data_IF_559969364139
#
_entry.id   IF_559969364139
#
_cell.length_a   1.000
_cell.length_b   1.000
_cell.length_c   1.000
_cell.angle_alpha   90.00
_cell.angle_beta   90.00
_cell.angle_gamma   90.00
#
_symmetry.space_group_name_H-M   'P 1'
#
loop_
_entity.id
_entity.type
_entity.pdbx_description
1 polymer ?
#
# COMPACT_ATOMS: atom_id res chain seq x y z
N UNK A 1 17.35 15.24 -15.12
CA UNK A 1 15.58 14.95 -15.43
C UNK A 1 15.35 13.87 -16.43
N UNK A 2 16.65 12.79 -15.77
CA UNK A 2 15.92 11.70 -17.08
C UNK A 2 15.52 10.30 -16.66
N UNK A 3 15.15 10.20 -15.16
CA UNK A 3 13.82 9.24 -14.62
C UNK A 3 12.76 10.00 -14.15
N UNK A 4 12.27 10.99 -14.54
CA UNK A 4 10.85 11.57 -14.00
C UNK A 4 9.76 10.54 -15.08
N UNK A 5 9.65 9.82 -15.75
CA UNK A 5 8.79 9.34 -16.01
C UNK A 5 8.61 7.84 -15.85
N UNK A 6 10.00 7.81 -15.20
CA UNK A 6 10.46 6.01 -14.44
C UNK A 6 9.53 6.04 -13.27
N UNK A 7 9.81 7.26 -12.32
CA UNK A 7 9.26 7.55 -10.95
C UNK A 7 7.65 7.83 -11.00
N UNK A 8 7.46 8.40 -12.01
CA UNK A 8 5.77 8.52 -12.33
C UNK A 8 5.10 7.29 -12.34
N UNK A 9 5.89 6.26 -13.51
CA UNK A 9 5.55 4.97 -13.70
C UNK A 9 5.22 4.33 -12.36
N UNK A 10 6.67 4.17 -11.95
CA UNK A 10 6.40 3.00 -10.74
C UNK A 10 4.97 3.31 -9.44
N UNK A 11 5.02 5.22 -9.28
CA UNK A 11 4.13 5.68 -8.07
C UNK A 11 2.55 5.46 -8.83
N UNK A 12 2.48 5.46 -10.15
CA UNK A 12 0.99 5.14 -10.64
C UNK A 12 0.87 3.40 -10.30
N UNK A 13 1.93 2.64 -10.63
CA UNK A 13 2.13 1.40 -10.35
C UNK A 13 1.52 0.75 -9.05
N UNK A 14 2.68 1.60 -8.08
CA UNK A 14 2.04 1.27 -6.80
C UNK A 14 0.41 1.81 -6.40
N UNK A 15 -0.11 3.05 -6.64
CA UNK A 15 -1.49 3.33 -6.51
C UNK A 15 -2.15 2.15 -7.13
N UNK A 16 -2.01 1.94 -8.42
CA UNK A 16 -2.94 0.72 -9.22
C UNK A 16 -2.84 -0.82 -8.06
N UNK A 17 -1.60 -0.93 -7.52
CA UNK A 17 -1.34 -2.11 -6.86
C UNK A 17 -2.66 -2.05 -5.43
N UNK A 18 -2.62 -0.99 -4.78
CA UNK A 18 -3.11 -0.42 -3.68
C UNK A 18 -4.39 -0.52 -4.02
N UNK A 19 -4.96 -0.05 -5.09
CA UNK A 19 -6.74 -0.11 -5.41
C UNK A 19 -7.03 -1.56 -5.93
N UNK A 20 -5.92 -2.18 -6.48
CA UNK A 20 -6.16 -3.47 -6.84
C UNK A 20 -6.12 -4.65 -5.77
N UNK A 21 -5.50 -4.37 -4.45
CA UNK A 21 -5.75 -4.62 -3.59
C UNK A 21 -7.28 -4.43 -2.33
N UNK A 22 -7.51 -3.47 -2.44
CA UNK A 22 -8.33 -2.99 -1.93
C UNK A 22 -9.76 -3.59 -2.49
N UNK A 23 -10.10 -3.30 -4.21
CA UNK A 23 -11.25 -3.88 -4.78
C UNK A 23 -11.45 -5.63 -4.74
N UNK A 24 -10.00 -6.52 -4.67
CA UNK A 24 -10.01 -7.58 -4.54
C UNK A 24 -11.39 -8.02 -3.21
N UNK A 25 -10.19 -7.19 -2.15
CA UNK A 25 -11.16 -7.68 -0.88
C UNK A 25 -12.46 -7.63 -0.38
N UNK A 26 -13.53 -6.49 -1.45
CA UNK A 26 -14.24 -6.60 -2.00
C UNK A 26 -15.61 -7.63 -1.96
N UNK A 27 -14.54 -8.88 -2.78
CA UNK A 27 -15.17 -10.15 -3.10
C UNK A 27 -14.57 -11.16 -2.01
N UNK A 28 -14.22 -10.69 -0.86
CA UNK A 28 -14.01 -11.72 0.37
C UNK A 28 -15.45 -11.20 1.03
N UNK A 29 -15.94 -10.47 0.80
CA UNK A 29 -17.10 -9.86 2.07
C UNK A 29 -18.37 -10.09 1.14
N UNK A 30 -19.43 -11.19 1.64
CA UNK A 30 -21.04 -11.24 0.68
C UNK A 30 -21.66 -9.78 0.94
N UNK A 31 -21.33 -8.99 2.03
CA UNK A 31 -21.66 -7.88 1.92
C UNK A 31 -21.91 -6.49 0.86
N UNK A 32 -20.22 -6.71 0.62
CA UNK A 32 -19.12 -5.77 -0.05
C UNK A 32 -19.13 -6.43 -1.70
N UNK A 33 -19.38 -7.20 -2.02
CA UNK A 33 -19.22 -8.06 -3.16
C UNK A 33 -20.31 -7.79 -4.32
N UNK A 34 -21.44 -7.62 -4.23
CA UNK A 34 -22.00 -7.15 -4.74
C UNK A 34 -22.25 -5.48 -5.28
N UNK A 35 -21.19 -4.45 -4.87
CA UNK A 35 -21.22 -3.02 -4.56
C UNK A 35 -20.72 -2.63 -6.26
N UNK A 36 -19.76 -3.22 -6.37
CA UNK A 36 -19.35 -3.26 -7.59
C UNK A 36 -18.19 -2.25 -7.64
N UNK A 37 -17.48 -1.84 -8.67
CA UNK A 37 -16.36 -1.20 -9.28
C UNK A 37 -16.65 0.33 -8.74
N UNK A 38 -17.70 1.09 -8.73
CA UNK A 38 -17.80 2.23 -8.55
C UNK A 38 -17.76 2.72 -6.99
N UNK A 39 -18.44 1.96 -6.19
CA UNK A 39 -18.35 1.85 -4.65
C UNK A 39 -16.33 1.37 -3.72
N UNK A 40 -15.91 0.54 -5.05
CA UNK A 40 -14.80 0.43 -4.45
C UNK A 40 -14.07 1.43 -4.60
N UNK A 41 -14.04 2.17 -5.95
CA UNK A 41 -13.31 3.44 -6.27
C UNK A 41 -13.54 4.63 -5.35
N UNK A 42 -14.64 4.75 -5.03
CA UNK A 42 -15.16 5.72 -3.92
C UNK A 42 -14.52 6.03 -2.57
N UNK A 43 -14.64 4.44 -2.27
CA UNK A 43 -14.19 4.14 -0.77
C UNK A 43 -12.77 4.62 -0.47
N UNK A 44 -11.82 3.91 -1.95
CA UNK A 44 -10.31 4.26 -1.77
C UNK A 44 -10.09 5.58 -2.10
N UNK A 45 -10.77 6.03 -2.84
CA UNK A 45 -10.60 7.53 -3.33
C UNK A 45 -10.85 8.58 -1.41
N UNK A 46 -11.63 8.47 -0.95
CA UNK A 46 -12.27 8.87 0.35
C UNK A 46 -11.12 8.59 1.69
N UNK A 47 -10.71 7.16 1.56
CA UNK A 47 -10.26 7.06 2.28
C UNK A 47 -8.60 7.41 2.32
N UNK A 48 -8.36 7.48 0.79
CA UNK A 48 -6.68 8.27 1.05
C UNK A 48 -7.13 9.80 1.30
N UNK A 49 -8.19 10.27 1.09
CA UNK A 49 -8.42 11.82 1.86
C UNK A 49 -8.10 11.71 3.03
N UNK A 50 -8.27 10.75 3.63
CA UNK A 50 -8.84 11.10 5.01
C UNK A 50 -7.50 10.75 5.57
N UNK A 51 -6.49 9.61 5.13
CA UNK A 51 -5.06 9.74 5.36
C UNK A 51 -4.02 10.71 5.62
N UNK A 52 -4.70 11.83 4.89
CA UNK A 52 -3.85 13.00 5.11
C UNK A 52 -3.84 13.68 6.47
N UNK A 53 -5.18 13.16 7.70
CA UNK A 53 -5.01 13.40 8.63
C UNK A 53 -3.35 13.01 9.50
N UNK A 54 -2.87 13.55 10.29
CA UNK A 54 -1.12 12.61 10.59
C UNK A 54 -1.77 11.79 12.23
N UNK A 55 -2.24 10.92 11.69
CA UNK A 55 -2.08 9.65 12.38
C UNK A 55 -1.60 8.55 11.95
N UNK A 56 -0.54 7.59 12.86
CA UNK A 56 -0.13 6.29 12.76
C UNK A 56 -0.58 5.62 11.25
N UNK A 57 0.18 5.37 10.93
CA UNK A 57 -0.53 4.62 9.07
C UNK A 57 -1.73 4.71 8.76
N UNK A 58 -2.61 5.95 8.99
CA UNK A 58 -3.80 6.38 8.89
C UNK A 58 -4.81 6.10 9.68
N UNK A 59 -4.13 5.21 10.44
CA UNK A 59 -5.38 4.43 11.59
C UNK A 59 -6.16 5.27 12.34
N UNK A 60 -7.84 4.90 12.50
CA UNK A 60 -8.72 5.62 12.23
C UNK A 60 -9.28 6.65 11.91
N UNK A 61 -8.84 7.77 11.10
CA UNK A 61 -9.25 8.25 10.27
C UNK A 61 -9.59 7.34 8.79
N UNK A 62 -8.85 6.44 8.71
CA UNK A 62 -9.59 5.69 7.24
C UNK A 62 -10.39 5.01 7.34
N UNK A 63 -10.40 4.52 8.65
CA UNK A 63 -11.16 3.19 8.91
C UNK A 63 -12.52 4.18 9.42
N UNK A 64 -12.54 5.33 9.78
CA UNK A 64 -14.16 5.91 10.00
C UNK A 64 -14.66 6.16 8.67
N UNK A 65 -13.65 6.79 7.98
CA UNK A 65 -13.64 7.31 6.11
C UNK A 65 -14.52 5.83 5.47
N UNK A 66 -13.69 4.74 5.18
CA UNK A 66 -14.36 4.08 4.79
C UNK A 66 -15.61 3.20 5.01
N UNK A 67 -15.39 2.66 6.32
CA UNK A 67 -16.67 2.31 7.13
C UNK A 67 -17.48 3.37 7.06
N UNK A 68 -18.08 4.43 6.80
CA UNK A 68 -18.73 5.48 6.91
C UNK A 68 -19.54 5.54 5.27
N UNK A 69 -18.43 5.46 4.59
CA UNK A 69 -18.53 5.22 2.97
C UNK A 69 -19.38 3.85 2.69
N UNK A 70 -19.37 2.78 3.10
CA UNK A 70 -19.74 1.40 2.99
C UNK A 70 -21.15 1.69 3.30
N UNK A 71 -21.42 2.13 4.40
CA UNK A 71 -22.90 2.81 5.10
C UNK A 71 -23.55 2.91 4.70
N UNK A 72 -22.98 3.94 3.89
CA UNK A 72 -23.84 5.27 2.80
C UNK A 72 -24.44 3.78 1.36
N UNK A 73 -23.62 3.25 1.38
CA UNK A 73 -23.65 2.09 0.09
C UNK A 73 -24.84 0.87 0.62
N UNK A 74 -25.54 1.29 1.95
CA UNK A 74 -26.21 0.37 2.14
C UNK A 74 -25.47 -0.72 3.06
N UNK A 75 -24.01 -0.89 3.55
CA UNK A 75 -23.75 -1.85 4.26
C UNK A 75 -24.04 -1.40 5.66
N UNK A 76 -24.54 -2.84 6.31
CA UNK A 76 -24.60 -2.67 8.22
C UNK A 76 -23.58 -2.28 8.52
N UNK A 77 -23.38 -1.65 9.27
CA UNK A 77 -22.42 -1.09 10.80
C UNK A 77 -21.24 -2.10 11.51
N UNK A 78 -21.67 -3.35 11.57
CA UNK A 78 -20.75 -4.21 12.04
C UNK A 78 -20.39 -4.93 10.65
N UNK A 79 -20.46 -5.26 9.96
CA UNK A 79 -19.98 -5.90 8.78
C UNK A 79 -18.91 -4.78 7.90
N UNK A 80 -19.37 -3.44 7.76
CA UNK A 80 -18.70 -2.61 7.72
C UNK A 80 -17.42 -1.99 8.59
N UNK A 81 -17.69 -2.59 9.60
CA UNK A 81 -16.99 -2.57 10.67
C UNK A 81 -15.63 -3.33 10.55
N UNK A 82 -15.94 -4.93 10.49
CA UNK A 82 -14.80 -6.08 10.37
C UNK A 82 -14.23 -5.65 8.48
N UNK A 83 -15.15 -5.19 8.05
CA UNK A 83 -14.10 -5.48 6.57
C UNK A 83 -13.14 -4.41 6.69
N UNK A 84 -13.03 -2.60 7.26
CA UNK A 84 -12.13 -1.93 7.79
C UNK A 84 -11.01 -2.37 8.18
N UNK A 85 -11.45 -3.50 9.27
CA UNK A 85 -10.33 -3.90 9.61
C UNK A 85 -9.63 -4.84 9.76
N UNK A 86 -10.06 -5.59 9.07
CA UNK A 86 -9.68 -6.55 8.33
C UNK A 86 -8.71 -6.21 7.19
N UNK A 87 -9.10 -5.31 6.56
CA UNK A 87 -8.27 -4.55 5.05
C UNK A 87 -7.38 -3.79 5.56
N UNK A 88 -7.25 -3.04 6.72
CA UNK A 88 -6.25 -2.49 7.14
C UNK A 88 -5.18 -3.12 7.61
N UNK A 89 -5.67 -4.19 8.09
CA UNK A 89 -4.42 -4.79 9.12
C UNK A 89 -3.80 -5.95 7.81
N UNK A 90 -4.28 -6.53 7.12
CA UNK A 90 -3.68 -7.36 6.35
C UNK A 90 -2.93 -6.66 4.91
N UNK A 91 -3.12 -5.30 5.12
CA UNK A 91 -2.44 -4.29 4.22
C UNK A 91 -1.96 -3.91 4.93
N UNK A 92 -1.90 -3.89 5.83
CA UNK A 92 -0.05 -3.12 6.87
C UNK A 92 0.65 -4.09 6.90
N UNK A 93 0.46 -5.24 7.80
CA UNK A 93 1.17 -6.63 7.50
C UNK A 93 2.07 -6.79 6.21
N UNK A 94 1.16 -6.72 5.22
CA UNK A 94 1.57 -6.92 4.32
C UNK A 94 2.80 -5.71 3.37
N UNK A 95 3.17 -4.56 3.51
CA UNK A 95 3.77 -3.38 3.86
C UNK A 95 4.72 -4.18 4.55
N UNK A 96 4.94 -4.06 5.71
CA UNK A 96 5.55 -4.24 6.83
C UNK A 96 6.65 -5.72 5.97
N UNK A 97 6.05 -6.74 5.70
CA UNK A 97 6.57 -7.54 5.73
C UNK A 97 7.50 -7.10 4.41
N UNK A 98 7.28 -6.34 3.36
CA UNK A 98 7.54 -6.24 1.95
C UNK A 98 8.65 -5.20 2.22
N UNK A 99 8.42 -4.38 3.39
CA UNK A 99 9.36 -3.20 3.73
C UNK A 99 10.87 -4.17 4.62
N UNK A 100 10.51 -4.75 5.10
CA UNK A 100 11.58 -5.95 5.69
C UNK A 100 12.07 -6.46 4.84
N UNK A 101 11.41 -7.24 3.87
CA UNK A 101 12.62 -8.01 2.75
C UNK A 101 12.97 -6.64 1.64
N UNK A 102 12.59 -6.02 1.35
CA UNK A 102 13.38 -4.65 0.96
C UNK A 102 14.86 -4.13 1.14
N UNK A 103 14.41 -4.04 2.62
CA UNK A 103 15.48 -4.13 3.48
C UNK A 103 16.64 -4.32 3.48
N UNK A 104 16.59 -6.12 4.01
CA UNK A 104 17.51 -6.92 3.52
C UNK A 104 18.11 -7.05 2.41
N UNK A 105 17.37 -6.96 1.26
CA UNK A 105 17.64 -7.19 -0.40
C UNK A 105 18.50 -6.17 -0.46
N UNK A 106 18.56 -4.68 0.03
CA UNK A 106 19.37 -3.20 -0.04
C UNK A 106 21.02 -3.51 0.74
N UNK A 107 20.20 -4.14 1.70
CA UNK A 107 21.74 -4.18 2.66
C UNK A 107 22.33 -5.08 2.24
N UNK A 108 22.47 -6.59 2.11
CA UNK A 108 22.94 -7.50 0.77
C UNK A 108 23.75 -6.72 -0.16
N UNK A 109 23.21 -6.03 -0.96
CA UNK A 109 23.01 -5.48 -2.79
C UNK A 109 24.56 -4.38 -1.93
N UNK A 110 24.40 -3.42 -0.48
CA UNK A 110 25.48 -2.36 -0.12
C UNK A 110 26.65 -3.18 -0.06
N UNK A 111 26.59 -4.13 0.50
CA UNK A 111 28.01 -4.84 1.53
C UNK A 111 28.48 -5.49 -0.07
N UNK A 112 27.66 -5.98 -1.14
CA UNK A 112 28.58 -6.84 -2.19
C UNK A 112 29.23 -5.61 -3.01
N UNK A 113 28.71 -4.59 -3.03
CA UNK A 113 29.45 -3.03 -3.63
C UNK A 113 30.51 -2.70 -3.00
N UNK A 114 30.53 -2.17 -2.06
CA UNK A 114 31.50 -2.44 -0.92
C UNK A 114 32.78 -3.10 -0.93
N UNK A 115 32.32 -4.53 -1.02
CA UNK A 115 33.32 -5.66 -1.33
C UNK A 115 34.41 -5.60 -2.48
N UNK A 116 33.57 -4.95 -3.86
CA UNK A 116 34.21 -4.96 -4.97
C UNK A 116 35.22 -3.92 -5.13
N UNK A 117 35.07 -2.34 -4.31
CA UNK A 117 35.64 -1.61 -4.90
C UNK A 117 37.37 -1.09 -4.17
N UNK A 118 37.73 -2.03 -3.18
CA UNK A 118 38.95 -2.13 -3.11
C UNK A 118 39.81 -2.74 -4.16
N UNK A 119 39.19 -3.66 -4.58
CA UNK A 119 40.03 -4.25 -5.77
C UNK A 119 40.16 -3.36 -7.01
N UNK A 120 39.52 -2.69 -7.41
CA UNK A 120 39.53 -1.77 -8.74
C UNK A 120 40.37 -0.45 -8.41
N UNK A 121 40.44 -0.15 -7.06
CA UNK A 121 41.63 0.81 -6.24
C UNK A 121 42.66 0.49 -6.84
N UNK A 122 43.28 -0.45 -5.87
CA UNK A 122 44.50 -1.28 -6.16
C UNK A 122 45.09 -1.91 -7.53
N UNK A 123 43.97 -1.97 -8.29
CA UNK A 123 44.54 -2.39 -9.81
C UNK A 123 44.79 -0.99 -10.48
N UNK A 124 44.72 0.41 -10.09
CA UNK A 124 44.31 1.47 -10.83
C UNK A 124 46.12 2.12 -10.50
N UNK A 125 46.59 1.78 -9.18
CA UNK A 125 48.10 2.54 -8.40
C UNK A 125 49.08 1.17 -8.94
N UNK A 126 49.24 0.04 -9.66
CA UNK A 126 50.44 -0.40 -10.70
C UNK A 126 50.18 0.62 -11.91
#
# INVERSE_FOLDING_TARGET
MRNVPLFILYSLAIWASYFLHFYLTFFCFKETASLGLTCALVCFVVGSIAVIVPTPNGAGPWHFAVKTMLMLYGVAYAPALYFVLIVHTVQTLLVVLLGIYAWIVLAFMKKRKQGQQPAAVAADNR
#
